data_IF_676708660963
#
_entry.id   IF_676708660963
#
_cell.length_a   1.000
_cell.length_b   1.000
_cell.length_c   1.000
_cell.angle_alpha   90.00
_cell.angle_beta   90.00
_cell.angle_gamma   90.00
#
_symmetry.space_group_name_H-M   'P 1'
#
loop_
_entity.id
_entity.type
_entity.pdbx_description
1 polymer ?
#
# COMPACT_ATOMS: atom_id res chain seq x y z
N UNK A 1 2.28 -54.07 -17.77
CA UNK A 1 4.39 -54.26 -17.88
C UNK A 1 4.72 -54.80 -18.68
N UNK A 2 3.70 -55.83 -19.58
CA UNK A 2 4.27 -57.08 -20.63
C UNK A 2 4.62 -56.78 -21.70
N UNK A 3 4.79 -55.76 -22.58
CA UNK A 3 4.60 -55.56 -24.22
C UNK A 3 6.51 -55.64 -23.80
N UNK A 4 7.52 -55.02 -23.28
CA UNK A 4 8.81 -55.27 -23.87
C UNK A 4 9.45 -56.82 -23.91
N UNK A 5 8.66 -57.52 -22.78
CA UNK A 5 8.87 -59.19 -22.69
C UNK A 5 8.78 -59.81 -23.67
N UNK A 6 7.32 -59.12 -24.06
CA UNK A 6 6.79 -60.32 -25.43
C UNK A 6 7.92 -59.57 -27.02
N UNK A 7 8.29 -58.80 -26.70
CA UNK A 7 9.16 -58.14 -28.07
C UNK A 7 10.46 -58.82 -27.66
N UNK A 8 11.06 -59.25 -26.51
CA UNK A 8 12.69 -59.66 -26.45
C UNK A 8 12.95 -61.14 -27.27
N UNK A 9 11.02 -61.82 -26.59
CA UNK A 9 10.78 -63.19 -26.97
C UNK A 9 10.70 -63.63 -28.07
N UNK A 10 10.21 -62.39 -29.04
CA UNK A 10 10.04 -63.04 -30.21
C UNK A 10 11.18 -62.72 -31.60
N UNK A 11 12.13 -61.53 -30.58
CA UNK A 11 13.67 -61.39 -31.01
C UNK A 11 14.70 -62.67 -31.00
N UNK A 12 14.82 -62.95 -29.71
CA UNK A 12 15.35 -64.57 -29.81
C UNK A 12 14.61 -65.60 -30.56
N UNK A 13 13.82 -65.99 -30.79
CA UNK A 13 13.22 -66.67 -31.19
C UNK A 13 13.70 -67.09 -32.95
N UNK A 14 13.47 -65.64 -33.19
CA UNK A 14 13.60 -65.64 -34.52
C UNK A 14 15.53 -65.64 -34.59
N UNK A 15 16.52 -65.00 -33.95
CA UNK A 15 17.83 -65.32 -33.92
C UNK A 15 17.93 -66.86 -33.36
N UNK A 16 16.75 -67.94 -33.29
CA UNK A 16 17.54 -69.19 -32.67
C UNK A 16 18.22 -69.48 -31.21
N UNK A 17 17.68 -67.78 -30.68
CA UNK A 17 18.64 -67.65 -29.26
C UNK A 17 17.93 -68.58 -27.57
N UNK A 18 16.66 -68.73 -28.11
CA UNK A 18 15.84 -70.15 -27.15
C UNK A 18 16.07 -71.18 -27.12
N UNK A 19 16.07 -72.02 -25.97
CA UNK A 19 16.29 -73.39 -25.93
C UNK A 19 14.57 -74.15 -26.79
N UNK A 20 14.91 -75.50 -27.07
CA UNK A 20 13.98 -75.87 -28.38
C UNK A 20 11.87 -76.00 -27.08
N UNK A 21 12.34 -76.52 -26.08
CA UNK A 21 11.14 -76.39 -25.30
C UNK A 21 10.22 -74.87 -24.92
N UNK A 22 11.26 -73.61 -24.89
CA UNK A 22 10.73 -72.29 -25.44
C UNK A 22 9.83 -71.89 -26.51
N UNK A 23 10.76 -72.35 -27.70
CA UNK A 23 10.57 -72.35 -29.14
C UNK A 23 8.71 -72.56 -29.36
N UNK A 24 8.57 -73.72 -29.10
CA UNK A 24 8.21 -74.78 -29.13
C UNK A 24 6.46 -74.40 -28.28
N UNK A 25 6.75 -73.42 -26.99
CA UNK A 25 5.49 -73.44 -26.24
C UNK A 25 5.57 -71.79 -27.35
N UNK A 26 6.23 -70.81 -27.59
CA UNK A 26 6.18 -69.78 -28.39
C UNK A 26 5.01 -69.74 -29.20
N UNK A 27 5.46 -70.98 -30.65
CA UNK A 27 4.85 -71.60 -31.46
C UNK A 27 3.22 -72.19 -31.09
N UNK A 28 3.16 -73.03 -30.21
CA UNK A 28 2.02 -73.03 -29.46
C UNK A 28 1.14 -71.65 -29.21
N UNK A 29 1.92 -71.07 -28.88
CA UNK A 29 0.95 -69.72 -27.96
C UNK A 29 0.48 -68.78 -28.89
N UNK A 30 0.96 -69.06 -30.52
CA UNK A 30 1.03 -68.44 -31.40
C UNK A 30 -0.26 -69.02 -32.14
N UNK A 31 0.00 -70.16 -32.91
CA UNK A 31 -0.93 -71.36 -32.97
C UNK A 31 -2.41 -70.73 -32.04
N UNK A 32 -2.58 -70.08 -31.20
CA UNK A 32 -3.84 -70.10 -29.83
C UNK A 32 -3.77 -68.17 -30.49
N UNK A 33 -2.68 -67.43 -30.63
CA UNK A 33 -3.13 -66.13 -30.75
C UNK A 33 -2.67 -65.91 -32.29
N UNK A 34 -3.42 -65.39 -32.76
CA UNK A 34 -3.71 -64.39 -34.25
C UNK A 34 -2.82 -63.17 -34.14
N UNK A 35 -3.02 -62.37 -33.01
CA UNK A 35 -2.08 -61.08 -33.01
C UNK A 35 -0.57 -61.58 -33.31
N UNK A 36 -0.61 -62.43 -31.94
CA UNK A 36 1.21 -62.98 -31.51
C UNK A 36 2.07 -63.74 -33.16
N UNK A 37 0.95 -64.20 -33.79
CA UNK A 37 1.61 -64.89 -35.24
C UNK A 37 1.83 -64.08 -36.14
N UNK A 38 1.18 -62.82 -36.44
CA UNK A 38 0.88 -61.59 -37.35
C UNK A 38 2.13 -61.07 -36.63
N UNK A 39 2.53 -61.00 -35.21
CA UNK A 39 3.61 -59.98 -35.01
C UNK A 39 5.45 -60.62 -35.15
N UNK A 40 5.22 -62.26 -34.54
CA UNK A 40 6.05 -62.88 -35.65
C UNK A 40 6.63 -62.81 -37.33
N UNK A 41 5.40 -62.99 -37.80
CA UNK A 41 5.90 -63.01 -39.35
C UNK A 41 6.04 -61.35 -39.63
N UNK A 42 5.52 -60.06 -38.86
CA UNK A 42 6.00 -59.05 -39.22
C UNK A 42 7.13 -58.78 -38.86
N UNK A 43 7.43 -59.41 -37.82
CA UNK A 43 9.20 -58.98 -37.61
C UNK A 43 9.89 -59.98 -37.97
N UNK A 44 9.63 -60.85 -39.08
CA UNK A 44 10.57 -61.80 -39.93
C UNK A 44 10.65 -60.87 -40.81
N UNK A 45 9.38 -60.21 -41.69
CA UNK A 45 10.02 -59.30 -42.74
C UNK A 45 10.75 -57.75 -42.44
N UNK A 46 10.94 -57.95 -41.15
CA UNK A 46 11.65 -56.57 -40.97
C UNK A 46 13.27 -56.80 -41.02
N UNK A 47 14.00 -56.50 -41.99
CA UNK A 47 15.38 -56.71 -42.22
C UNK A 47 15.91 -55.72 -41.12
N UNK A 48 16.42 -56.75 -39.87
CA UNK A 48 17.32 -56.22 -39.10
C UNK A 48 17.79 -54.86 -38.77
N UNK A 49 17.56 -53.90 -37.79
CA UNK A 49 17.84 -52.65 -38.23
C UNK A 49 19.27 -52.66 -38.58
N UNK A 50 19.75 -52.10 -39.56
CA UNK A 50 21.37 -51.68 -39.56
C UNK A 50 21.35 -50.75 -38.43
N UNK A 51 22.47 -51.40 -37.43
CA UNK A 51 23.68 -51.20 -36.64
C UNK A 51 24.70 -49.56 -37.37
N UNK A 52 24.66 -49.46 -38.35
CA UNK A 52 24.80 -48.23 -39.09
C UNK A 52 24.41 -47.33 -39.02
N UNK A 53 23.23 -47.19 -39.45
CA UNK A 53 22.29 -46.69 -39.36
C UNK A 53 21.60 -45.76 -38.38
N UNK A 54 21.69 -46.46 -36.83
CA UNK A 54 21.55 -46.32 -35.91
C UNK A 54 22.58 -45.75 -34.77
N UNK A 55 23.58 -45.71 -35.89
CA UNK A 55 24.91 -45.04 -35.27
C UNK A 55 24.87 -43.69 -35.55
N UNK A 56 24.88 -43.52 -36.48
CA UNK A 56 24.36 -41.84 -37.40
C UNK A 56 23.00 -41.40 -36.76
N UNK A 57 21.79 -42.04 -36.72
CA UNK A 57 20.46 -41.50 -36.13
C UNK A 57 20.96 -41.26 -34.82
N UNK A 58 21.63 -41.59 -33.97
CA UNK A 58 22.20 -41.08 -32.53
C UNK A 58 23.26 -40.19 -32.89
N UNK A 59 24.04 -39.94 -33.79
CA UNK A 59 24.62 -38.91 -34.21
C UNK A 59 24.17 -37.34 -34.82
N UNK A 60 23.47 -37.58 -35.19
CA UNK A 60 22.33 -36.43 -35.51
C UNK A 60 21.09 -36.30 -34.65
N UNK A 61 20.93 -36.94 -33.95
CA UNK A 61 19.88 -36.65 -32.68
C UNK A 61 21.01 -35.71 -31.71
N UNK A 62 22.08 -36.27 -31.08
CA UNK A 62 23.04 -35.22 -30.14
C UNK A 62 23.55 -34.85 -30.88
N UNK A 63 23.46 -34.14 -32.31
CA UNK A 63 24.30 -32.73 -32.89
C UNK A 63 23.06 -31.85 -32.95
N UNK A 64 21.68 -32.40 -32.95
CA UNK A 64 20.36 -31.43 -32.57
C UNK A 64 20.32 -30.63 -31.55
N UNK A 65 20.14 -31.58 -30.48
CA UNK A 65 20.08 -31.84 -28.94
C UNK A 65 21.13 -30.74 -28.69
N UNK A 66 22.87 -30.83 -28.75
CA UNK A 66 23.67 -29.75 -28.69
C UNK A 66 23.43 -28.79 -28.95
N UNK A 67 22.66 -28.66 -30.48
CA UNK A 67 22.41 -27.06 -31.08
C UNK A 67 21.91 -26.13 -30.49
N UNK A 68 20.54 -27.01 -29.75
CA UNK A 68 18.92 -26.58 -29.23
C UNK A 68 19.43 -25.87 -27.58
N UNK A 69 20.32 -26.70 -26.94
CA UNK A 69 20.79 -26.83 -25.57
C UNK A 69 21.93 -25.35 -25.99
N UNK A 70 22.65 -25.57 -26.75
CA UNK A 70 23.66 -24.36 -26.99
C UNK A 70 23.10 -22.87 -26.90
N UNK A 71 21.98 -22.72 -27.77
CA UNK A 71 21.01 -21.47 -28.19
C UNK A 71 20.30 -21.17 -27.03
N UNK A 72 19.29 -22.09 -26.27
CA UNK A 72 19.19 -21.94 -24.66
C UNK A 72 19.49 -21.54 -23.66
N UNK A 73 21.46 -21.55 -24.04
CA UNK A 73 22.30 -21.14 -22.88
C UNK A 73 22.33 -19.93 -22.64
N UNK A 74 22.87 -19.56 -24.35
CA UNK A 74 23.29 -17.87 -24.81
C UNK A 74 22.27 -17.03 -24.19
N UNK A 75 21.36 -17.23 -24.66
CA UNK A 75 19.79 -16.68 -24.22
C UNK A 75 19.06 -16.45 -22.74
N UNK A 76 19.09 -17.33 -21.96
CA UNK A 76 19.29 -17.32 -20.54
C UNK A 76 20.25 -16.63 -20.14
N UNK A 77 21.49 -16.78 -20.35
CA UNK A 77 22.54 -15.84 -19.83
C UNK A 77 22.27 -14.57 -19.18
N UNK A 78 22.22 -14.03 -20.65
CA UNK A 78 22.54 -12.22 -21.15
C UNK A 78 21.54 -11.88 -20.44
N UNK A 79 20.23 -12.52 -20.42
CA UNK A 79 19.13 -11.63 -19.24
C UNK A 79 18.89 -11.94 -18.11
N UNK A 80 20.04 -12.98 -17.22
CA UNK A 80 20.16 -12.81 -16.02
C UNK A 80 20.99 -11.68 -15.29
N UNK A 81 22.08 -11.78 -16.56
CA UNK A 81 23.25 -10.19 -16.18
C UNK A 81 22.11 -8.59 -16.28
N UNK A 82 21.51 -8.73 -17.08
CA UNK A 82 20.67 -7.49 -17.81
C UNK A 82 19.59 -7.16 -15.77
N UNK A 83 18.90 -8.36 -15.68
CA UNK A 83 18.48 -8.58 -14.42
C UNK A 83 18.51 -8.11 -13.31
N UNK A 84 19.72 -8.66 -13.36
CA UNK A 84 20.74 -8.34 -11.77
C UNK A 84 21.12 -6.72 -11.76
N UNK A 85 21.17 -5.93 -12.95
CA UNK A 85 21.64 -4.68 -12.95
C UNK A 85 20.91 -3.80 -12.89
N UNK A 86 19.77 -4.32 -13.77
CA UNK A 86 18.22 -3.16 -13.01
C UNK A 86 17.78 -3.50 -11.77
N UNK A 87 17.79 -4.36 -11.14
CA UNK A 87 17.80 -4.65 -9.75
C UNK A 87 18.19 -3.66 -8.92
N UNK A 88 19.96 -3.85 -9.11
CA UNK A 88 20.50 -3.13 -7.96
C UNK A 88 20.37 -1.57 -8.47
N UNK A 89 20.19 -1.16 -9.83
CA UNK A 89 20.04 0.43 -10.00
C UNK A 89 18.53 0.47 -9.36
N UNK A 90 17.47 -0.04 -9.17
CA UNK A 90 16.25 0.24 -8.55
C UNK A 90 16.52 0.50 -7.02
N UNK A 91 17.90 -0.33 -6.31
CA UNK A 91 18.13 -0.27 -4.69
C UNK A 91 18.54 0.94 -4.46
N UNK A 92 19.42 1.32 -5.46
CA UNK A 92 20.84 2.67 -5.54
C UNK A 92 19.81 3.80 -5.46
N UNK A 93 19.18 3.91 -6.67
CA UNK A 93 17.74 4.99 -6.76
C UNK A 93 16.68 5.16 -5.32
N UNK A 94 16.24 4.04 -5.14
CA UNK A 94 15.59 4.51 -3.64
C UNK A 94 16.46 4.52 -2.49
N UNK A 95 16.99 3.96 -2.42
CA UNK A 95 18.45 4.46 -1.24
C UNK A 95 18.72 5.74 -1.00
N UNK A 96 19.31 6.61 -2.03
CA UNK A 96 19.69 7.96 -2.84
C UNK A 96 18.62 8.90 -2.34
N UNK A 97 16.70 8.04 -2.63
CA UNK A 97 15.86 8.69 -2.38
C UNK A 97 15.59 9.30 -0.81
N UNK A 98 15.75 7.93 -0.35
CA UNK A 98 15.80 7.68 0.84
C UNK A 98 16.56 8.64 1.85
N UNK A 99 18.02 8.58 1.47
CA UNK A 99 18.90 9.71 2.04
C UNK A 99 18.50 10.79 1.61
N UNK A 100 18.28 11.38 0.40
CA UNK A 100 17.42 12.74 0.22
C UNK A 100 16.30 13.34 1.26
N UNK A 101 15.65 12.22 1.15
CA UNK A 101 14.18 12.89 1.91
C UNK A 101 14.55 12.68 3.62
N UNK A 102 15.51 11.57 3.85
CA UNK A 102 16.14 11.92 4.91
C UNK A 102 17.01 13.44 5.71
N UNK A 103 18.08 13.71 4.41
CA UNK A 103 18.45 14.61 4.50
C UNK A 103 17.71 15.72 4.56
N UNK A 104 17.19 16.31 3.87
CA UNK A 104 16.50 17.53 3.05
C UNK A 104 14.76 17.34 3.98
N UNK A 105 14.54 16.66 4.47
CA UNK A 105 13.20 16.43 5.42
C UNK A 105 13.51 16.93 7.08
N UNK A 106 14.52 17.88 7.32
CA UNK A 106 14.81 17.86 8.62
C UNK A 106 14.05 19.26 9.22
N UNK A 107 13.41 19.74 7.98
CA UNK A 107 12.09 20.88 8.40
C UNK A 107 10.59 20.77 7.92
N UNK A 108 10.16 20.03 7.57
CA UNK A 108 8.76 20.13 7.03
C UNK A 108 8.14 20.12 8.94
N UNK A 109 7.69 21.04 8.95
CA UNK A 109 7.05 21.86 9.94
C UNK A 109 5.58 21.66 9.30
N UNK A 110 4.69 19.94 9.29
CA UNK A 110 3.46 19.59 9.36
C UNK A 110 2.55 20.41 10.25
N UNK A 111 2.05 21.74 9.65
CA UNK A 111 0.70 22.03 9.82
C UNK A 111 -0.37 21.00 9.66
N UNK A 112 -0.77 19.85 10.62
CA UNK A 112 -1.52 19.09 10.14
C UNK A 112 -2.55 19.88 10.74
N UNK A 113 -3.72 20.55 9.59
CA UNK A 113 -5.05 20.78 9.92
C UNK A 113 -5.12 19.46 10.38
N UNK A 114 -5.58 19.50 11.96
CA UNK A 114 -6.86 18.82 12.70
C UNK A 114 -7.94 19.30 12.77
N UNK A 115 -8.71 18.56 11.63
CA UNK A 115 -9.56 18.84 11.85
C UNK A 115 -10.76 18.31 13.06
N UNK A 116 -10.39 18.49 13.98
CA UNK A 116 -11.06 18.48 15.15
C UNK A 116 -12.16 19.19 15.20
N UNK A 117 -13.31 18.51 15.33
CA UNK A 117 -14.55 18.78 15.86
C UNK A 117 -14.26 19.39 17.10
N UNK A 118 -14.15 20.69 17.21
CA UNK A 118 -14.15 21.38 18.41
C UNK A 118 -15.11 21.26 19.12
N UNK A 119 -15.80 21.33 20.40
CA UNK A 119 -17.44 21.37 20.54
C UNK A 119 -17.57 23.23 20.21
N UNK A 120 -18.82 23.17 19.69
CA UNK A 120 -19.54 24.58 19.27
C UNK A 120 -19.90 25.30 20.58
N UNK A 121 -18.87 25.09 21.74
CA UNK A 121 -19.12 26.83 22.52
C UNK A 121 -18.04 26.56 23.37
N UNK A 122 -16.34 27.01 22.06
CA UNK A 122 -14.98 27.32 21.99
C UNK A 122 -15.27 28.81 21.81
N UNK A 123 -14.42 29.83 22.00
CA UNK A 123 -14.11 31.50 21.96
C UNK A 123 -12.65 30.86 20.48
N UNK A 124 -13.63 31.20 19.06
CA UNK A 124 -12.80 31.20 18.07
C UNK A 124 -12.61 32.19 17.31
N UNK A 125 -11.72 32.21 17.11
CA UNK A 125 -10.69 33.42 16.66
C UNK A 125 -10.38 33.16 15.21
N UNK A 126 -10.26 34.31 14.19
CA UNK A 126 -9.82 33.99 12.45
C UNK A 126 -9.66 35.51 12.36
N UNK A 127 -7.85 35.36 11.97
CA UNK A 127 -7.23 36.55 11.79
C UNK A 127 -7.48 37.20 10.20
N UNK A 128 -8.13 38.03 10.14
CA UNK A 128 -8.51 38.33 8.73
C UNK A 128 -6.94 38.91 8.14
N UNK A 129 -7.11 38.60 6.61
CA UNK A 129 -6.39 38.63 5.68
C UNK A 129 -5.58 39.60 5.25
N UNK A 130 -6.79 41.11 5.83
CA UNK A 130 -6.53 42.67 5.22
C UNK A 130 -6.01 42.74 6.41
N UNK A 131 -5.51 42.67 7.45
CA UNK A 131 -5.36 43.09 8.98
C UNK A 131 -3.88 43.48 9.61
N UNK A 132 -3.03 43.05 8.15
CA UNK A 132 -1.94 42.86 8.36
C UNK A 132 -1.02 41.89 9.01
N UNK A 133 0.34 42.05 9.35
CA UNK A 133 1.53 40.61 9.59
C UNK A 133 1.44 40.12 11.16
N UNK A 134 0.23 40.51 12.05
CA UNK A 134 0.53 40.23 13.42
C UNK A 134 0.09 38.65 13.97
N UNK A 135 0.69 38.57 14.23
CA UNK A 135 0.64 36.50 15.06
C UNK A 135 1.37 36.94 16.39
N UNK A 136 0.81 35.84 16.93
CA UNK A 136 0.68 35.48 18.33
C UNK A 136 1.90 35.19 18.50
N UNK A 137 3.34 35.50 19.10
CA UNK A 137 4.54 34.70 19.38
C UNK A 137 4.78 33.48 19.78
N UNK A 138 3.31 32.94 20.78
CA UNK A 138 3.38 31.60 21.30
C UNK A 138 2.85 30.40 20.48
N UNK A 139 1.60 31.12 19.12
CA UNK A 139 1.48 30.90 18.22
C UNK A 139 -0.52 31.01 18.57
N UNK A 140 -1.13 30.36 17.49
CA UNK A 140 -2.37 31.23 17.40
C UNK A 140 -3.36 29.73 18.70
N UNK A 141 -3.15 28.44 18.47
CA UNK A 141 -3.48 27.64 19.82
C UNK A 141 -3.71 28.10 21.07
N UNK A 142 -2.31 28.36 21.28
CA UNK A 142 -1.89 29.06 23.08
C UNK A 142 -2.99 30.43 23.02
N UNK A 143 -3.17 30.88 22.01
CA UNK A 143 -3.98 32.12 22.11
C UNK A 143 -5.64 31.84 22.61
N UNK A 144 -6.01 30.70 21.82
CA UNK A 144 -7.47 29.96 21.55
C UNK A 144 -7.47 29.55 22.97
N UNK A 145 -6.52 29.13 23.58
CA UNK A 145 -6.61 27.83 24.72
C UNK A 145 -6.63 29.02 25.58
N UNK A 146 -5.88 30.00 25.98
CA UNK A 146 -5.92 31.07 26.88
C UNK A 146 -7.02 32.12 26.88
N UNK A 147 -7.85 32.36 26.04
CA UNK A 147 -8.82 33.13 25.56
C UNK A 147 -10.35 32.15 26.44
N UNK A 148 -10.17 30.76 25.77
CA UNK A 148 -11.58 29.84 26.61
C UNK A 148 -10.92 29.59 28.03
N UNK A 149 -9.94 29.78 28.75
CA UNK A 149 -10.13 29.82 30.47
C UNK A 149 -10.08 31.12 30.49
N UNK A 150 -9.37 32.08 30.28
CA UNK A 150 -9.71 33.19 31.00
C UNK A 150 -11.71 34.16 30.41
N UNK A 151 -11.95 33.75 29.81
CA UNK A 151 -13.40 34.33 29.20
C UNK A 151 -14.06 34.45 30.15
N UNK A 152 -14.65 35.27 30.87
CA UNK A 152 -15.99 34.89 31.54
C UNK A 152 -17.13 35.31 30.78
N UNK A 153 -18.19 34.80 30.96
CA UNK A 153 -19.48 34.35 29.81
C UNK A 153 -20.02 36.07 30.21
N UNK A 154 -19.82 37.32 29.55
CA UNK A 154 -20.40 38.10 29.46
C UNK A 154 -21.24 38.06 28.72
N UNK A 155 -21.22 37.98 27.56
CA UNK A 155 -22.10 38.21 26.52
C UNK A 155 -21.73 37.03 25.09
N UNK A 156 -22.59 36.91 24.09
CA UNK A 156 -22.26 36.12 23.13
C UNK A 156 -22.35 37.05 21.97
N UNK A 157 -21.42 36.75 20.80
CA UNK A 157 -21.05 38.01 19.59
C UNK A 157 -19.57 37.67 19.12
N UNK A 158 -19.73 38.12 17.63
CA UNK A 158 -19.15 38.40 17.12
C UNK A 158 -18.34 40.05 17.24
N UNK A 159 -16.84 39.67 17.24
CA UNK A 159 -16.47 40.99 17.55
C UNK A 159 -15.07 40.94 16.70
N UNK A 160 -14.67 42.19 15.80
CA UNK A 160 -13.87 42.54 15.12
C UNK A 160 -13.13 43.30 15.63
N UNK A 161 -11.69 43.39 15.93
CA UNK A 161 -10.74 43.89 16.49
C UNK A 161 -9.64 44.58 15.80
N UNK A 162 -9.21 45.68 15.95
CA UNK A 162 -8.10 46.39 14.93
C UNK A 162 -6.55 46.56 16.39
N UNK A 163 -5.57 46.66 16.10
CA UNK A 163 -5.03 46.98 16.92
C UNK A 163 -3.44 47.30 16.09
N UNK A 164 -2.22 48.14 16.84
CA UNK A 164 -1.31 47.82 16.76
C UNK A 164 -0.34 47.32 17.55
N UNK A 165 0.95 46.78 17.30
CA UNK A 165 1.86 45.89 17.92
C UNK A 165 3.14 46.84 18.24
N UNK A 166 3.48 47.07 19.67
CA UNK A 166 4.89 47.73 19.85
C UNK A 166 5.75 47.02 19.73
N UNK A 167 6.98 47.65 19.75
CA UNK A 167 8.72 47.05 19.53
C UNK A 167 8.78 46.03 21.03
N UNK A 168 8.37 45.96 22.13
CA UNK A 168 8.16 45.20 22.55
C UNK A 168 7.39 43.34 22.98
N UNK A 169 6.09 43.81 21.80
CA UNK A 169 5.20 42.56 21.42
C UNK A 169 3.73 43.41 21.98
N UNK A 170 3.65 44.33 22.99
CA UNK A 170 2.17 44.73 24.04
C UNK A 170 1.36 45.29 22.54
N UNK A 171 0.30 45.18 22.87
CA UNK A 171 -0.44 45.65 22.00
C UNK A 171 -1.00 47.05 22.41
N UNK A 172 -0.98 47.61 21.37
CA UNK A 172 -1.86 49.06 21.12
C UNK A 172 -2.70 49.64 20.15
N UNK A 173 -3.34 50.89 20.58
CA UNK A 173 -4.22 51.21 19.83
C UNK A 173 -5.35 50.44 19.49
N UNK A 174 -5.94 49.41 20.55
CA UNK A 174 -7.11 48.16 20.12
C UNK A 174 -8.48 48.89 20.20
N UNK A 175 -8.83 49.09 19.16
CA UNK A 175 -10.36 49.45 18.59
C UNK A 175 -11.19 48.16 18.05
N UNK A 176 -12.30 48.17 19.03
CA UNK A 176 -13.56 47.13 18.29
C UNK A 176 -14.19 47.89 16.86
N UNK A 177 -14.44 47.19 15.54
CA UNK A 177 -14.86 47.36 14.75
C UNK A 177 -16.56 47.17 14.64
N UNK A 178 -17.50 47.91 14.72
CA UNK A 178 -18.92 46.84 14.54
C UNK A 178 -19.78 47.15 15.60
N UNK A 179 -19.93 48.31 16.22
CA UNK A 179 -20.39 48.56 17.44
C UNK A 179 -20.89 47.54 18.31
N UNK A 180 -20.11 46.65 18.62
CA UNK A 180 -20.17 45.50 19.80
C UNK A 180 -20.86 46.03 20.86
N UNK A 181 -21.99 45.07 22.12
CA UNK A 181 -22.31 45.19 22.73
C UNK A 181 -21.08 45.89 23.74
N UNK A 182 -21.44 46.54 24.89
CA UNK A 182 -20.30 47.66 25.49
C UNK A 182 -19.84 46.44 26.38
N UNK A 183 -20.21 45.54 26.87
CA UNK A 183 -19.93 44.66 27.98
C UNK A 183 -18.91 43.87 27.53
N UNK A 184 -19.19 43.18 26.14
CA UNK A 184 -18.24 42.21 25.42
C UNK A 184 -16.89 42.79 24.68
N UNK A 185 -17.03 44.27 24.66
CA UNK A 185 -16.02 45.24 23.60
C UNK A 185 -14.68 44.95 25.16
N UNK A 186 -15.61 45.71 26.26
CA UNK A 186 -14.35 46.41 27.00
C UNK A 186 -13.88 44.43 27.82
N UNK A 187 -14.19 43.58 27.48
CA UNK A 187 -13.68 42.17 27.53
C UNK A 187 -12.60 41.52 26.75
N UNK A 188 -12.95 41.66 25.47
CA UNK A 188 -12.22 41.56 24.41
C UNK A 188 -10.94 42.35 24.64
N UNK A 189 -11.38 43.67 24.46
CA UNK A 189 -9.98 44.64 24.88
C UNK A 189 -8.93 44.04 25.80
N UNK A 190 -9.66 43.38 27.38
CA UNK A 190 -8.79 43.12 28.25
C UNK A 190 -7.92 42.33 28.25
N UNK A 191 -9.50 40.99 28.00
CA UNK A 191 -8.21 39.69 27.27
C UNK A 191 -6.82 39.93 26.28
N UNK A 192 -6.86 40.47 25.20
CA UNK A 192 -6.22 40.77 24.64
C UNK A 192 -5.16 41.78 24.57
N UNK A 193 -5.16 42.74 26.32
CA UNK A 193 -3.89 43.46 26.92
C UNK A 193 -3.47 42.75 27.84
N UNK A 194 -4.29 41.58 28.03
CA UNK A 194 -3.66 40.28 29.47
C UNK A 194 -2.83 39.12 28.55
N UNK A 195 -3.12 38.94 27.40
CA UNK A 195 -2.50 38.08 26.56
C UNK A 195 -1.52 37.95 26.17
N UNK A 196 -0.90 36.48 25.32
CA UNK A 196 0.52 36.34 25.27
C UNK A 196 0.77 37.74 24.17
N UNK A 197 2.39 37.97 24.32
CA UNK A 197 3.09 38.80 23.13
C UNK A 197 2.80 38.40 22.02
N UNK A 198 2.70 39.56 20.61
CA UNK A 198 2.53 39.41 19.56
C UNK A 198 3.62 40.09 19.38
N UNK A 199 3.64 39.65 17.70
CA UNK A 199 4.71 39.82 16.77
C UNK A 199 4.24 40.13 15.34
N UNK A 200 4.77 41.47 14.64
CA UNK A 200 4.53 42.45 13.29
C UNK A 200 4.02 43.59 13.96
N UNK A 201 3.83 43.79 12.95
CA UNK A 201 3.28 45.99 12.59
C UNK A 201 1.49 46.32 13.11
N UNK A 202 0.81 45.62 12.19
CA UNK A 202 -0.91 45.45 13.01
C UNK A 202 -1.51 44.29 12.39
N UNK A 203 -2.64 43.98 13.67
CA UNK A 203 -3.79 42.72 13.75
C UNK A 203 -4.62 43.64 13.15
N UNK A 204 -5.66 42.20 12.48
CA UNK A 204 -7.18 42.64 12.63
C UNK A 204 -7.78 41.07 12.85
N UNK A 205 -8.23 40.81 13.90
CA UNK A 205 -9.00 39.92 14.45
C UNK A 205 -10.26 39.54 14.66
N UNK A 206 -10.76 38.84 13.93
CA UNK A 206 -12.28 38.48 14.46
C UNK A 206 -12.37 37.62 15.49
N UNK A 207 -13.39 37.80 16.59
CA UNK A 207 -13.26 36.91 17.57
C UNK A 207 -14.35 36.33 17.98
N UNK A 208 -15.10 35.19 17.81
CA UNK A 208 -16.32 34.90 18.02
C UNK A 208 -16.56 34.01 19.53
N UNK A 209 -16.71 35.21 20.32
CA UNK A 209 -17.46 34.58 21.65
C UNK A 209 -18.82 33.75 21.95
N UNK A 210 -18.69 32.82 22.53
CA UNK A 210 -20.19 31.91 22.50
C UNK A 210 -21.08 32.21 23.41
N UNK A 211 -22.57 31.98 22.93
CA UNK A 211 -23.90 32.72 23.81
C UNK A 211 -24.21 31.93 24.52
N UNK A 212 -23.32 31.70 26.09
CA UNK A 212 -24.16 30.92 26.62
C UNK A 212 -25.51 30.53 27.58
N UNK A 213 -25.91 31.72 26.49
CA UNK A 213 -27.67 32.00 27.08
C UNK A 213 -28.69 30.68 26.69
N UNK A 214 -28.24 29.77 26.37
CA UNK A 214 -29.01 28.39 25.78
C UNK A 214 -28.20 27.10 27.11
N UNK A 215 -28.62 27.29 27.90
CA UNK A 215 -29.09 26.12 28.85
C UNK A 215 -29.99 24.85 28.33
N UNK A 216 -29.09 24.05 27.03
CA UNK A 216 -30.14 22.98 26.73
C UNK A 216 -30.09 21.62 28.06
N UNK A 217 -31.21 21.44 28.18
CA UNK A 217 -31.77 20.52 28.91
C UNK A 217 -31.79 19.47 27.89
N UNK A 218 -31.30 18.70 27.75
CA UNK A 218 -30.96 17.53 26.66
C UNK A 218 -31.67 16.46 26.85
N UNK A 219 -32.93 16.54 26.97
CA UNK A 219 -34.52 15.76 26.97
C UNK A 219 -33.89 14.22 26.35
N UNK A 220 -33.25 13.12 27.41
CA UNK A 220 -32.89 12.08 27.15
C UNK A 220 -34.18 10.97 26.62
N UNK A 221 -34.25 10.87 25.47
CA UNK A 221 -35.21 10.23 24.72
C UNK A 221 -34.38 8.78 24.77
N UNK A 222 -34.85 7.68 25.72
CA UNK A 222 -34.23 6.29 25.67
C UNK A 222 -35.34 5.56 24.68
N UNK A 223 -34.42 4.80 24.08
CA UNK A 223 -35.03 3.75 23.17
C UNK A 223 -35.68 2.78 23.45
N UNK A 224 -36.96 2.52 22.80
CA UNK A 224 -38.06 1.58 22.71
C UNK A 224 -37.19 0.30 23.75
N UNK A 225 -37.49 -0.29 24.36
CA UNK A 225 -37.23 -1.84 25.15
C UNK A 225 -38.05 -2.78 24.11
N UNK A 226 -36.93 -3.27 23.34
CA UNK A 226 -37.15 -4.78 22.73
C UNK A 226 -37.18 -6.28 23.89
N UNK A 227 -38.22 -5.86 24.53
CA UNK A 227 -38.61 -7.47 25.14
C UNK A 227 -38.53 -8.23 24.71
N UNK A 228 -37.89 -9.42 24.50
CA UNK A 228 -38.34 -10.68 24.01
C UNK A 228 -39.06 -11.63 24.34
N UNK A 229 -39.61 -12.45 23.79
CA UNK A 229 -40.67 -13.77 24.57
C UNK A 229 -39.59 -14.86 24.97
N UNK A 230 -40.18 -14.69 26.18
CA UNK A 230 -40.04 -15.99 27.06
C UNK A 230 -41.27 -16.95 27.29
N UNK A 231 -40.87 -18.41 26.62
CA UNK A 231 -42.01 -19.32 26.62
C UNK A 231 -42.04 -19.88 28.15
N UNK A 232 -43.36 -20.39 27.84
CA UNK A 232 -43.85 -20.91 29.49
C UNK A 232 -45.34 -21.50 28.97
#
# INVERSE_FOLDING_TARGET
MENNYQLSRIHNYIHGLMSKEEMFQLEKEALDDPFLQDAIDGYRLQNGVDARQLSLLQQRLNRRVEQTIATRHAQYYSWQRLAIGAAAGVIFVTLLALLYFRHFNGKAERTTDVELSEPENTVSIEPLLDGGDASPREGWKTLEKYLNKEYKAVGGGEIIVTFTVSNDGSLADIEAEGKPERSLAEEAIRLLQSGPKWQGSKGRLKIIFPNRNHVEHGTIIKPPHCFGIEKG
#
